data_IF_943956730110
#
_entry.id   IF_943956730110
#
_cell.length_a   1.000
_cell.length_b   1.000
_cell.length_c   1.000
_cell.angle_alpha   90.00
_cell.angle_beta   90.00
_cell.angle_gamma   90.00
#
_symmetry.space_group_name_H-M   'P 1'
#
loop_
_entity.id
_entity.type
_entity.pdbx_description
1 polymer ?
#
# COMPACT_ATOMS: atom_id res chain seq x y z
N UNK A 1 17.16 -17.00 -51.08
CA UNK A 1 16.02 -18.11 -51.53
C UNK A 1 16.51 -19.43 -50.59
N UNK A 2 16.21 -19.79 -49.90
CA UNK A 2 16.25 -21.10 -49.39
C UNK A 2 14.99 -21.99 -49.27
N UNK A 3 15.37 -23.43 -50.34
CA UNK A 3 14.33 -24.43 -50.52
C UNK A 3 13.90 -25.66 -49.54
N UNK A 4 13.07 -25.93 -49.03
CA UNK A 4 13.07 -26.69 -48.49
C UNK A 4 12.16 -27.17 -47.53
N UNK A 5 10.94 -28.20 -47.14
CA UNK A 5 10.15 -28.72 -46.01
C UNK A 5 10.45 -30.32 -46.12
N UNK A 6 11.10 -30.55 -45.16
CA UNK A 6 11.44 -31.84 -44.53
C UNK A 6 10.69 -32.12 -43.25
N UNK A 7 9.10 -32.72 -43.20
CA UNK A 7 8.44 -33.01 -42.22
C UNK A 7 9.57 -34.87 -41.97
N UNK A 8 9.91 -35.04 -40.74
CA UNK A 8 9.91 -36.61 -40.03
C UNK A 8 9.37 -36.43 -38.85
N UNK A 9 8.49 -37.74 -38.27
CA UNK A 9 7.87 -37.68 -36.92
C UNK A 9 8.40 -38.10 -36.14
N UNK A 10 8.26 -37.86 -34.48
CA UNK A 10 8.79 -38.20 -33.86
C UNK A 10 8.09 -39.75 -33.25
N UNK A 11 9.40 -40.77 -33.00
CA UNK A 11 8.76 -42.26 -32.33
C UNK A 11 8.06 -41.66 -31.39
N UNK A 12 6.96 -42.54 -30.97
CA UNK A 12 6.45 -42.45 -29.95
C UNK A 12 6.69 -44.09 -29.24
N UNK A 13 7.06 -44.43 -28.18
CA UNK A 13 8.03 -45.26 -27.34
C UNK A 13 6.49 -45.28 -25.98
N UNK A 14 6.14 -46.41 -25.99
CA UNK A 14 4.62 -46.79 -24.86
C UNK A 14 6.25 -47.64 -23.89
N UNK A 15 5.87 -47.04 -22.45
CA UNK A 15 6.78 -47.81 -21.29
C UNK A 15 5.48 -48.52 -19.97
N UNK A 16 6.09 -49.77 -19.74
CA UNK A 16 4.89 -50.80 -19.10
C UNK A 16 4.37 -50.31 -17.51
N UNK A 17 3.19 -50.36 -17.22
CA UNK A 17 2.99 -50.32 -15.95
C UNK A 17 3.45 -51.60 -15.25
N UNK A 18 4.02 -50.63 -13.94
CA UNK A 18 4.34 -52.16 -13.02
C UNK A 18 3.54 -51.48 -11.57
N UNK A 19 2.96 -52.26 -10.94
CA UNK A 19 2.16 -51.91 -10.17
C UNK A 19 2.77 -52.15 -8.75
N UNK A 20 3.19 -51.11 -8.01
CA UNK A 20 3.93 -51.35 -6.63
C UNK A 20 2.65 -51.57 -5.62
N UNK A 21 2.19 -52.28 -4.80
CA UNK A 21 1.49 -52.50 -3.43
C UNK A 21 2.39 -51.95 -2.80
N UNK A 22 1.87 -50.45 -2.40
CA UNK A 22 2.70 -49.91 -1.14
C UNK A 22 1.59 -50.10 0.02
N UNK A 23 1.96 -50.50 1.03
CA UNK A 23 1.18 -51.07 2.35
C UNK A 23 0.66 -49.40 2.99
N UNK A 24 -0.77 -48.63 3.45
CA UNK A 24 -0.63 -47.97 4.21
C UNK A 24 -0.43 -48.02 5.38
N UNK A 25 0.43 -47.05 6.04
CA UNK A 25 0.90 -46.86 7.29
C UNK A 25 0.06 -45.97 7.55
N UNK A 26 -0.64 -46.46 9.54
CA UNK A 26 -1.98 -44.99 9.95
C UNK A 26 -1.24 -44.24 9.87
N UNK A 27 -1.80 -43.02 9.13
CA UNK A 27 -1.46 -41.86 9.25
C UNK A 27 -1.94 -41.20 10.73
N UNK A 28 -1.05 -40.75 11.98
CA UNK A 28 -1.59 -40.34 12.92
C UNK A 28 -1.82 -38.45 12.56
N UNK A 29 -3.15 -38.08 11.93
CA UNK A 29 -3.26 -37.12 11.79
C UNK A 29 -2.69 -35.75 13.68
N UNK A 30 -1.88 -35.75 13.23
CA UNK A 30 -1.26 -34.26 14.10
C UNK A 30 -1.93 -33.38 14.19
N UNK A 31 -2.83 -32.44 14.56
CA UNK A 31 -3.70 -30.67 14.36
C UNK A 31 -2.59 -30.07 13.86
N UNK A 32 -2.22 -29.58 12.64
CA UNK A 32 -1.68 -28.76 12.18
C UNK A 32 -2.32 -27.35 12.53
N UNK A 33 -2.22 -27.09 14.08
CA UNK A 33 -2.53 -25.70 14.59
C UNK A 33 -1.38 -24.70 13.52
N UNK A 34 -1.79 -24.57 12.65
CA UNK A 34 -1.14 -23.08 11.70
C UNK A 34 -1.35 -21.80 12.47
N UNK A 35 -0.29 -20.56 13.04
CA UNK A 35 -0.21 -19.92 13.88
C UNK A 35 -1.51 -18.48 12.96
N UNK A 36 -2.44 -18.95 13.23
CA UNK A 36 -3.39 -17.43 12.76
C UNK A 36 -2.84 -16.09 12.37
N UNK A 37 -1.91 -15.39 11.61
CA UNK A 37 -1.14 -14.21 11.42
C UNK A 37 -2.35 -13.43 11.67
N UNK A 38 -1.80 -12.54 12.47
CA UNK A 38 -2.56 -12.16 13.35
C UNK A 38 -3.55 -10.39 11.86
N UNK A 39 -4.73 -10.77 11.99
CA UNK A 39 -4.93 -9.53 11.60
C UNK A 39 -5.57 -8.55 12.27
N UNK A 40 -4.35 -7.42 11.49
CA UNK A 40 -4.50 -6.41 12.39
C UNK A 40 -5.73 -5.22 12.10
N UNK A 41 -6.89 -5.12 12.48
CA UNK A 41 -7.77 -3.91 12.11
C UNK A 41 -7.11 -2.83 12.76
N UNK A 42 -6.69 -2.13 11.29
CA UNK A 42 -6.32 -0.69 11.14
C UNK A 42 -7.35 0.41 11.73
N UNK A 43 -6.64 0.86 12.68
CA UNK A 43 -7.91 1.41 13.86
C UNK A 43 -8.58 3.08 12.54
N UNK A 44 -9.01 3.26 13.28
CA UNK A 44 -10.64 4.34 12.78
C UNK A 44 -9.74 5.69 13.02
N UNK A 45 -8.79 6.40 12.49
CA UNK A 45 -8.95 7.65 12.48
C UNK A 45 -9.81 8.56 13.20
N UNK A 46 -9.70 9.30 14.57
CA UNK A 46 -10.43 10.38 15.03
C UNK A 46 -9.64 11.10 14.64
N UNK A 47 -11.08 12.26 14.29
CA UNK A 47 -10.84 13.51 13.32
C UNK A 47 -10.06 14.83 14.40
N UNK A 48 -10.72 14.62 16.02
CA UNK A 48 -10.04 15.76 16.43
C UNK A 48 -8.84 15.27 17.45
N UNK A 49 -8.14 14.32 17.37
CA UNK A 49 -6.58 13.50 17.17
C UNK A 49 -5.73 14.07 15.88
N UNK A 50 -6.37 14.16 14.66
CA UNK A 50 -6.05 14.32 13.25
C UNK A 50 -4.76 15.62 13.45
N UNK A 51 -5.33 16.58 13.61
CA UNK A 51 -3.87 17.50 14.30
C UNK A 51 -2.64 17.38 14.91
N UNK A 52 -2.81 16.32 15.23
CA UNK A 52 -1.42 15.94 15.86
C UNK A 52 -0.33 15.35 15.13
N UNK A 53 -0.55 14.25 13.83
CA UNK A 53 -0.22 14.49 12.70
C UNK A 53 1.12 14.89 11.84
N UNK A 54 0.49 16.09 12.21
CA UNK A 54 0.98 18.19 11.09
C UNK A 54 1.68 18.25 12.48
N UNK A 55 2.44 18.40 13.60
CA UNK A 55 3.25 18.65 14.57
C UNK A 55 4.25 18.06 14.20
N UNK A 56 5.59 19.07 14.10
CA UNK A 56 7.02 18.37 14.50
C UNK A 56 6.98 17.70 15.19
N UNK A 57 8.08 16.83 15.39
CA UNK A 57 8.49 16.14 16.79
C UNK A 57 9.95 16.02 16.05
N UNK A 58 10.97 16.21 16.77
CA UNK A 58 12.43 16.47 16.42
C UNK A 58 13.12 16.80 14.67
N UNK A 59 11.93 18.45 14.24
CA UNK A 59 11.50 17.92 12.62
C UNK A 59 11.16 16.87 11.56
N UNK A 60 10.30 16.48 12.43
CA UNK A 60 10.04 15.33 11.48
C UNK A 60 8.22 15.18 11.81
N UNK A 61 7.03 15.06 10.67
CA UNK A 61 5.91 15.13 11.27
C UNK A 61 5.78 13.25 10.44
N UNK A 62 4.38 12.96 11.46
CA UNK A 62 4.10 11.84 11.02
C UNK A 62 3.20 11.49 9.54
N UNK A 63 2.51 12.63 9.29
CA UNK A 63 1.84 12.18 8.29
C UNK A 63 2.90 12.58 7.36
N UNK A 64 4.27 13.29 7.24
CA UNK A 64 5.42 12.75 6.00
C UNK A 64 6.33 12.19 5.92
N UNK A 65 6.15 11.51 7.35
CA UNK A 65 7.34 10.52 7.21
C UNK A 65 5.94 8.65 7.02
N UNK A 66 4.65 8.95 7.09
CA UNK A 66 4.21 7.90 6.25
C UNK A 66 4.06 7.90 5.20
N UNK A 67 3.85 8.93 4.49
CA UNK A 67 3.89 9.60 2.92
C UNK A 67 5.13 8.57 1.99
N UNK A 68 5.92 9.16 2.80
CA UNK A 68 7.40 8.96 2.61
C UNK A 68 7.64 7.14 2.65
N UNK A 69 7.39 6.70 3.88
CA UNK A 69 7.48 5.51 4.28
C UNK A 69 6.01 4.05 2.91
N UNK A 70 4.93 4.95 2.90
CA UNK A 70 4.26 4.39 1.97
C UNK A 70 4.45 4.59 0.66
N UNK A 71 4.60 5.18 0.19
CA UNK A 71 4.85 5.40 -1.51
C UNK A 71 5.81 4.75 -1.98
N UNK A 72 7.39 3.95 -1.45
CA UNK A 72 8.17 2.90 -1.60
C UNK A 72 7.15 1.57 -2.17
N UNK A 73 5.96 1.98 -1.85
CA UNK A 73 4.49 0.51 -2.20
C UNK A 73 4.53 0.92 -3.33
N UNK A 74 4.60 1.61 -4.15
CA UNK A 74 3.77 2.62 -5.52
C UNK A 74 4.48 1.86 -6.50
N UNK A 75 3.95 1.53 -7.70
CA UNK A 75 4.77 0.75 -8.61
C UNK A 75 4.91 1.46 -9.93
N UNK A 76 6.34 1.51 -9.70
CA UNK A 76 6.64 2.39 -11.39
C UNK A 76 7.19 3.78 -10.59
N UNK A 77 6.97 4.81 -11.56
CA UNK A 77 7.32 6.07 -11.30
C UNK A 77 6.45 6.90 -10.57
N UNK A 78 5.26 6.39 -9.84
CA UNK A 78 4.32 6.88 -9.03
C UNK A 78 4.97 7.49 -7.61
N UNK A 79 5.84 6.60 -7.29
CA UNK A 79 6.62 7.53 -5.82
C UNK A 79 7.33 8.58 -6.06
N UNK A 80 8.23 9.07 -7.45
CA UNK A 80 8.89 9.53 -7.39
C UNK A 80 8.30 10.77 -7.95
N UNK A 81 7.24 10.76 -8.42
CA UNK A 81 5.93 11.76 -9.02
C UNK A 81 5.24 12.55 -7.49
N UNK A 82 4.86 11.52 -6.72
CA UNK A 82 4.53 11.66 -5.35
C UNK A 82 5.38 12.25 -4.51
N UNK A 83 6.80 12.41 -4.41
CA UNK A 83 7.80 12.78 -3.96
C UNK A 83 8.26 14.00 -3.81
N UNK A 84 7.41 15.12 -5.30
CA UNK A 84 7.60 16.51 -5.33
C UNK A 84 6.15 17.15 -4.26
N UNK A 85 4.96 16.34 -4.22
CA UNK A 85 3.95 16.44 -3.80
C UNK A 85 4.34 16.52 -2.21
N UNK A 86 4.63 15.18 -1.89
CA UNK A 86 4.81 15.49 -0.12
C UNK A 86 5.46 16.44 -0.01
N UNK A 87 6.54 16.95 -0.09
CA UNK A 87 7.81 18.21 0.10
C UNK A 87 6.89 19.56 -0.38
N UNK A 88 5.67 19.30 -0.95
CA UNK A 88 4.66 20.35 -1.22
C UNK A 88 4.17 20.71 0.06
N UNK A 89 3.43 19.16 0.39
CA UNK A 89 2.69 19.22 1.69
C UNK A 89 3.84 19.89 2.83
N UNK A 90 4.29 19.05 3.03
CA UNK A 90 5.54 19.71 4.78
C UNK A 90 5.87 21.08 3.98
N UNK A 91 5.95 21.46 3.32
CA UNK A 91 6.14 23.24 3.08
C UNK A 91 4.79 23.83 3.08
N UNK A 92 4.24 23.61 2.59
CA UNK A 92 2.46 24.15 3.08
C UNK A 92 1.61 24.02 4.29
N UNK A 93 1.68 22.70 4.74
CA UNK A 93 0.87 22.36 5.66
C UNK A 93 1.58 22.34 6.96
N UNK A 94 2.66 21.10 6.69
CA UNK A 94 3.16 21.16 8.37
C UNK A 94 4.12 22.29 8.64
N UNK A 95 5.20 22.87 7.90
CA UNK A 95 6.29 23.84 8.18
C UNK A 95 5.38 25.52 7.80
N UNK A 96 4.26 24.91 7.48
CA UNK A 96 3.73 26.49 7.39
C UNK A 96 2.57 27.67 8.99
N UNK A 97 3.66 28.76 8.65
CA UNK A 97 3.15 29.09 10.09
C UNK A 97 1.86 29.80 10.25
N UNK A 98 1.66 30.18 8.69
CA UNK A 98 0.12 30.74 8.66
C UNK A 98 -1.25 30.11 8.79
N UNK A 99 -0.93 28.44 8.82
CA UNK A 99 -1.73 27.85 9.54
C UNK A 99 -1.79 27.33 10.71
N UNK A 100 -2.81 28.10 11.79
CA UNK A 100 -2.87 28.33 13.25
C UNK A 100 -3.89 26.93 13.76
N UNK A 101 -4.99 26.56 12.72
CA UNK A 101 -6.17 25.56 13.39
C UNK A 101 -5.29 23.84 12.91
N UNK A 102 -6.19 22.83 13.27
CA UNK A 102 -6.05 21.44 12.59
C UNK A 102 -6.59 21.46 11.32
N UNK A 103 -7.92 22.72 11.69
CA UNK A 103 -8.72 22.36 10.49
C UNK A 103 -8.28 22.76 9.16
N UNK A 104 -7.65 23.79 9.18
CA UNK A 104 -6.87 24.64 8.38
C UNK A 104 -5.72 23.54 7.54
N UNK A 105 -5.33 22.88 8.68
CA UNK A 105 -4.12 21.98 8.08
C UNK A 105 -4.57 20.89 7.61
N UNK A 106 -5.76 20.37 7.50
CA UNK A 106 -6.38 19.31 7.20
C UNK A 106 -6.99 19.78 5.87
N UNK A 107 -7.54 20.99 5.46
CA UNK A 107 -8.12 21.46 4.62
C UNK A 107 -7.37 21.34 3.43
N UNK A 108 -5.88 22.83 3.63
CA UNK A 108 -4.70 22.51 2.85
C UNK A 108 -3.96 21.06 2.43
N UNK A 109 -3.55 20.28 3.09
CA UNK A 109 -3.56 19.11 3.06
C UNK A 109 -4.54 18.27 2.42
N UNK A 110 -5.97 17.86 2.27
CA UNK A 110 -6.79 17.36 1.68
C UNK A 110 -6.47 18.04 0.17
N UNK A 111 -6.08 19.31 0.09
CA UNK A 111 -6.57 20.08 -1.10
C UNK A 111 -4.84 19.65 -1.98
N UNK A 112 -3.76 19.44 -1.44
CA UNK A 112 -2.72 18.94 -2.03
C UNK A 112 -2.77 17.47 -2.46
N UNK A 113 -3.10 16.51 -1.75
CA UNK A 113 -3.72 15.23 -2.14
C UNK A 113 -4.94 15.05 -3.21
N UNK A 114 -5.58 16.26 -3.23
CA UNK A 114 -6.49 15.87 -4.56
C UNK A 114 -6.14 16.40 -5.89
N UNK A 115 -4.76 17.69 -5.31
CA UNK A 115 -4.49 18.14 -6.56
C UNK A 115 -3.28 16.96 -7.26
N UNK A 116 -2.61 15.86 -6.47
CA UNK A 116 -1.87 15.24 -7.02
C UNK A 116 -2.79 14.33 -7.80
N UNK A 117 -3.50 13.57 -6.90
CA UNK A 117 -4.62 12.17 -7.59
C UNK A 117 -5.44 12.71 -8.52
N UNK A 118 -5.93 13.80 -8.74
CA UNK A 118 -6.80 14.19 -9.75
C UNK A 118 -8.12 13.40 -9.75
N UNK A 119 -8.21 13.09 -11.42
CA UNK A 119 -9.27 12.09 -11.51
C UNK A 119 -8.94 11.09 -11.98
N UNK A 120 -7.42 10.72 -11.70
CA UNK A 120 -6.76 9.24 -11.45
C UNK A 120 -7.47 8.35 -10.27
N UNK A 121 -8.07 7.27 -10.65
CA UNK A 121 -8.66 6.60 -9.82
C UNK A 121 -7.56 5.59 -8.99
N UNK A 122 -6.70 4.98 -9.65
CA UNK A 122 -5.28 3.84 -8.97
C UNK A 122 -4.70 4.75 -8.11
N UNK A 123 -4.63 6.08 -8.36
CA UNK A 123 -3.67 7.31 -7.69
C UNK A 123 -4.36 7.44 -6.07
N UNK A 124 -5.85 7.43 -6.37
CA UNK A 124 -6.76 8.29 -5.40
C UNK A 124 -6.67 6.39 -4.49
N UNK A 125 -6.95 5.52 -4.93
CA UNK A 125 -6.87 4.21 -4.42
C UNK A 125 -5.48 4.13 -3.49
N UNK A 126 -4.34 4.14 -3.97
CA UNK A 126 -3.14 4.22 -3.13
C UNK A 126 -2.65 5.19 -2.45
N UNK A 127 -2.89 6.47 -2.84
CA UNK A 127 -2.68 7.69 -1.73
C UNK A 127 -3.59 7.69 -0.74
N UNK A 128 -4.81 7.66 -1.47
CA UNK A 128 -6.20 7.40 0.32
C UNK A 128 -6.10 6.51 1.01
N UNK A 129 -5.35 5.17 0.78
CA UNK A 129 -5.14 3.63 1.29
C UNK A 129 -4.31 4.07 1.81
N UNK A 130 -3.25 5.32 2.07
CA UNK A 130 -2.04 5.00 2.81
C UNK A 130 -1.94 4.67 4.29
N UNK A 131 -1.76 4.10 4.73
CA UNK A 131 -1.64 4.35 6.54
C UNK A 131 -0.94 5.28 7.09
N UNK A 132 -1.25 5.44 8.02
CA UNK A 132 -0.18 6.21 9.25
C UNK A 132 0.66 5.41 9.97
N UNK A 133 1.92 5.98 9.88
CA UNK A 133 3.00 4.82 10.63
C UNK A 133 2.37 4.58 12.34
N UNK A 134 2.01 5.50 12.71
CA UNK A 134 1.35 5.29 14.59
C UNK A 134 0.26 4.81 14.45
N UNK A 135 -0.37 4.51 13.62
CA UNK A 135 -1.66 3.32 13.09
C UNK A 135 -2.96 4.33 13.77
N UNK A 136 -2.61 5.74 13.06
CA UNK A 136 -3.83 6.58 13.59
C UNK A 136 -4.66 6.45 12.41
N UNK A 137 -5.03 5.45 11.25
CA UNK A 137 -5.47 5.58 10.03
C UNK A 137 -5.06 5.82 9.11
N UNK A 138 -6.14 6.23 8.06
CA UNK A 138 -5.47 6.17 6.81
C UNK A 138 -5.50 7.93 6.15
N UNK A 139 -4.89 7.99 5.18
CA UNK A 139 -5.26 9.54 3.94
C UNK A 139 -6.26 9.95 3.97
N UNK A 140 -6.99 8.63 3.49
CA UNK A 140 -8.56 8.92 3.29
C UNK A 140 -9.40 9.32 4.62
N UNK A 141 -9.35 9.26 5.60
CA UNK A 141 -9.64 9.47 7.30
C UNK A 141 -9.81 10.67 7.49
N UNK A 142 -8.00 11.38 7.01
CA UNK A 142 -7.57 12.59 7.56
C UNK A 142 -8.51 13.57 6.42
N UNK A 143 -8.55 12.70 5.06
CA UNK A 143 -9.44 13.75 4.34
C UNK A 143 -10.59 14.22 4.66
N UNK A 144 -11.40 13.27 5.30
CA UNK A 144 -12.98 13.02 5.51
C UNK A 144 -13.10 13.78 6.77
N UNK A 145 -12.13 14.21 7.59
CA UNK A 145 -12.00 15.10 8.77
C UNK A 145 -12.51 16.31 7.90
N UNK A 146 -12.12 17.06 7.26
CA UNK A 146 -12.08 18.69 6.31
C UNK A 146 -14.12 18.92 6.36
N UNK A 147 -14.42 18.02 6.59
CA UNK A 147 -15.88 18.29 6.61
C UNK A 147 -16.62 18.57 8.04
N UNK A 148 -16.15 18.36 9.15
CA UNK A 148 -16.37 18.81 10.29
C UNK A 148 -16.02 20.57 10.76
#
# INVERSE_FOLDING_TARGET
>A
PCTGPSCTAAPSTAASSTSLRSTAAPSTAVPSTAPSAPTTTMATGNCETAGQLFILVSNHSIVIDSLYADCTTYNGTQCTLFRAYILRIDNMVVRNTALTTAAQRIHEFKYNIDQYCGNNPLRNAWVRGSPMNNGWGTVKQICDCDTL
#
